data_IF_176662618442
#
_entry.id   IF_176662618442
#
_cell.length_a   1.000
_cell.length_b   1.000
_cell.length_c   1.000
_cell.angle_alpha   90.00
_cell.angle_beta   90.00
_cell.angle_gamma   90.00
#
_symmetry.space_group_name_H-M   'P 1'
#
loop_
_entity.id
_entity.type
_entity.pdbx_description
1 polymer ?
#
# COMPACT_ATOMS: atom_id res chain seq x y z
N UNK A 1 9.53 -18.82 -16.17
CA UNK A 1 10.66 -17.91 -16.61
C UNK A 1 10.51 -16.86 -15.57
N UNK A 2 11.79 -16.65 -14.79
CA UNK A 2 12.07 -15.20 -13.92
C UNK A 2 10.91 -13.90 -13.76
N UNK A 3 11.54 -13.64 -15.38
CA UNK A 3 10.61 -12.74 -16.09
C UNK A 3 8.67 -12.89 -16.00
N UNK A 4 8.88 -13.64 -16.07
CA UNK A 4 7.14 -13.95 -15.56
C UNK A 4 6.69 -13.84 -14.36
N UNK A 5 7.10 -14.65 -13.78
CA UNK A 5 7.36 -14.41 -12.07
C UNK A 5 7.18 -13.08 -11.74
N UNK A 6 8.65 -11.80 -12.14
CA UNK A 6 8.62 -10.79 -11.79
C UNK A 6 7.37 -9.72 -11.83
N UNK A 7 6.84 -10.05 -13.22
CA UNK A 7 5.65 -9.68 -13.52
C UNK A 7 4.35 -9.84 -12.82
N UNK A 8 4.47 -11.10 -12.24
CA UNK A 8 3.11 -11.49 -11.85
C UNK A 8 3.28 -10.61 -10.51
N UNK A 9 4.34 -10.46 -10.21
CA UNK A 9 4.47 -10.01 -8.52
C UNK A 9 4.23 -8.80 -8.81
N UNK A 10 4.66 -7.67 -9.70
CA UNK A 10 4.90 -6.42 -10.07
C UNK A 10 3.23 -5.59 -10.26
N UNK A 11 2.48 -7.21 -11.16
CA UNK A 11 1.26 -6.57 -10.94
C UNK A 11 0.25 -6.80 -9.86
N UNK A 12 0.81 -7.52 -9.47
CA UNK A 12 0.03 -7.81 -7.58
C UNK A 12 0.05 -6.55 -6.76
N UNK A 13 1.62 -5.47 -6.57
CA UNK A 13 1.84 -4.51 -6.08
C UNK A 13 1.02 -3.26 -6.63
N UNK A 14 0.99 -3.47 -8.49
CA UNK A 14 0.23 -2.34 -8.52
C UNK A 14 -1.30 -2.59 -8.31
N UNK A 15 -2.03 -3.27 -8.72
CA UNK A 15 -3.34 -3.69 -7.97
C UNK A 15 -3.94 -3.98 -6.97
N UNK A 16 -2.69 -3.48 -6.01
CA UNK A 16 -2.79 -3.76 -4.68
C UNK A 16 -3.58 -2.57 -4.26
N UNK A 17 -4.51 -1.81 -3.23
CA UNK A 17 -5.20 -1.05 -2.91
C UNK A 17 -4.26 -0.10 -1.67
N UNK A 18 -4.11 -1.12 -0.77
CA UNK A 18 -3.60 -0.91 0.32
C UNK A 18 -2.31 0.27 0.57
N UNK A 19 -1.50 0.05 -0.29
CA UNK A 19 -0.21 0.82 -0.10
C UNK A 19 0.35 2.32 -0.31
N UNK A 20 0.75 3.31 -0.28
CA UNK A 20 1.12 4.17 -0.56
C UNK A 20 1.71 4.38 -2.16
N UNK A 21 1.88 5.32 -3.14
CA UNK A 21 2.97 5.08 -3.87
C UNK A 21 3.98 4.94 -3.88
N UNK A 22 4.70 5.12 -2.57
CA UNK A 22 6.42 5.18 -2.06
C UNK A 22 6.21 3.44 -1.57
N UNK A 23 5.06 3.27 -1.11
CA UNK A 23 5.55 2.02 -0.71
C UNK A 23 5.55 0.94 -1.88
N UNK A 24 4.62 1.15 -2.74
CA UNK A 24 4.70 0.42 -4.26
C UNK A 24 5.79 0.34 -4.50
N UNK A 25 6.52 1.75 -4.99
CA UNK A 25 7.75 2.01 -5.78
C UNK A 25 8.89 0.96 -5.24
N UNK A 26 8.59 0.96 -3.80
CA UNK A 26 9.88 0.16 -2.67
C UNK A 26 9.84 -1.10 -3.10
N UNK A 27 8.88 -1.82 -3.30
CA UNK A 27 8.23 -3.05 -3.61
C UNK A 27 8.33 -3.76 -4.64
N UNK A 28 7.93 -2.84 -5.53
CA UNK A 28 8.58 -2.53 -6.95
C UNK A 28 10.34 -2.61 -7.58
N UNK A 29 10.60 -1.93 -6.68
CA UNK A 29 12.50 -2.23 -7.03
C UNK A 29 13.09 -3.08 -6.48
N UNK A 30 12.62 -3.60 -5.42
CA UNK A 30 12.83 -5.01 -4.69
C UNK A 30 12.61 -5.97 -5.75
N UNK A 31 11.88 -6.20 -6.09
CA UNK A 31 11.50 -7.14 -7.22
C UNK A 31 12.67 -6.65 -8.62
N UNK A 32 12.45 -5.75 -9.33
CA UNK A 32 13.44 -5.59 -9.81
C UNK A 32 15.29 -5.85 -10.01
N UNK A 33 15.31 -5.60 -8.65
CA UNK A 33 16.84 -5.73 -7.86
C UNK A 33 16.90 -7.69 -7.56
N UNK A 34 15.93 -7.72 -6.98
CA UNK A 34 15.86 -9.51 -7.22
C UNK A 34 16.03 -10.32 -8.66
N UNK A 35 15.30 -9.41 -9.74
CA UNK A 35 15.37 -10.16 -10.80
C UNK A 35 16.73 -9.88 -11.51
N UNK A 36 17.09 -8.50 -11.43
CA UNK A 36 18.40 -8.58 -11.93
C UNK A 36 19.72 -9.20 -11.14
N UNK A 37 19.47 -9.35 -9.93
CA UNK A 37 20.52 -9.90 -9.43
C UNK A 37 20.31 -11.97 -9.88
N UNK A 38 19.47 -12.14 -10.35
CA UNK A 38 19.06 -13.96 -10.22
C UNK A 38 19.70 -13.77 -12.12
N UNK A 39 19.57 -12.99 -13.11
CA UNK A 39 19.55 -12.73 -14.16
C UNK A 39 20.98 -12.62 -14.23
N UNK A 40 21.81 -11.93 -13.95
CA UNK A 40 23.66 -11.98 -13.54
C UNK A 40 24.17 -13.02 -13.17
N UNK A 41 23.51 -13.78 -12.13
CA UNK A 41 23.52 -15.39 -12.02
C UNK A 41 23.91 -16.28 -12.78
N UNK A 42 22.87 -16.32 -13.46
CA UNK A 42 22.77 -17.23 -14.31
C UNK A 42 23.34 -16.69 -15.88
N UNK A 43 23.89 -15.38 -15.68
CA UNK A 43 24.66 -15.32 -17.30
C UNK A 43 26.23 -15.56 -16.53
N UNK A 44 26.56 -15.70 -15.56
CA UNK A 44 27.97 -15.78 -15.05
C UNK A 44 28.30 -17.31 -14.26
N UNK A 45 26.69 -18.19 -13.95
CA UNK A 45 27.15 -19.84 -14.30
C UNK A 45 27.77 -20.35 -15.11
N UNK A 46 28.64 -21.53 -15.13
CA UNK A 46 29.34 -22.31 -15.92
C UNK A 46 28.79 -23.36 -16.33
N UNK A 47 28.23 -24.03 -15.49
CA UNK A 47 27.35 -25.44 -15.79
C UNK A 47 25.90 -25.26 -15.97
N UNK A 48 25.34 -25.92 -16.61
CA UNK A 48 24.23 -26.11 -16.45
C UNK A 48 23.32 -26.29 -15.10
N UNK A 49 23.92 -27.03 -14.24
CA UNK A 49 23.29 -27.28 -12.80
C UNK A 49 23.35 -25.99 -12.43
N UNK A 50 24.24 -25.47 -12.34
CA UNK A 50 24.45 -23.82 -11.62
C UNK A 50 23.66 -23.24 -12.17
N UNK A 51 23.28 -22.98 -13.57
CA UNK A 51 22.10 -22.08 -14.04
C UNK A 51 20.74 -22.48 -14.12
N UNK A 52 20.42 -23.73 -13.17
CA UNK A 52 19.15 -24.12 -12.85
C UNK A 52 19.19 -24.04 -11.73
N UNK A 53 19.98 -24.03 -10.83
CA UNK A 53 20.06 -24.03 -8.89
C UNK A 53 19.74 -22.19 -9.10
N UNK A 54 20.68 -21.35 -9.50
CA UNK A 54 20.25 -19.81 -9.71
C UNK A 54 18.96 -19.56 -10.64
N UNK A 55 18.25 -20.26 -11.28
CA UNK A 55 16.77 -20.05 -11.88
C UNK A 55 16.10 -20.39 -10.58
N UNK A 56 15.87 -21.82 -9.83
CA UNK A 56 15.65 -21.81 -8.65
C UNK A 56 15.47 -21.17 -7.52
N UNK A 57 16.82 -20.77 -7.18
CA UNK A 57 16.91 -19.49 -6.13
C UNK A 57 16.08 -18.29 -6.66
N UNK A 58 16.81 -17.42 -7.60
CA UNK A 58 15.86 -16.63 -8.47
C UNK A 58 14.66 -16.21 -8.30
N UNK A 59 13.73 -17.86 -8.35
CA UNK A 59 12.14 -17.56 -8.38
C UNK A 59 11.63 -17.45 -7.09
N UNK A 60 12.41 -18.35 -6.33
CA UNK A 60 11.67 -18.52 -4.92
C UNK A 60 12.58 -17.22 -3.83
N UNK A 61 13.68 -16.29 -4.24
CA UNK A 61 13.51 -15.05 -4.01
C UNK A 61 12.76 -13.81 -4.28
N UNK A 62 12.27 -13.82 -5.67
CA UNK A 62 10.98 -13.09 -6.33
C UNK A 62 10.07 -13.31 -5.81
N UNK A 63 9.51 -15.02 -5.02
CA UNK A 63 8.36 -15.18 -4.71
C UNK A 63 8.29 -14.90 -3.42
N UNK A 64 8.96 -14.56 -2.28
CA UNK A 64 9.16 -14.30 -0.94
C UNK A 64 8.89 -12.75 -0.57
N UNK A 65 9.45 -11.85 -1.67
CA UNK A 65 8.86 -10.51 -1.69
C UNK A 65 7.60 -10.17 -1.59
N UNK A 66 7.69 -9.57 -0.11
CA UNK A 66 6.09 -8.74 0.42
C UNK A 66 6.08 -7.52 0.22
N UNK A 67 5.30 -6.92 -0.30
CA UNK A 67 5.26 -5.60 0.36
C UNK A 67 5.30 -5.06 1.41
N UNK A 68 5.89 -4.00 2.59
CA UNK A 68 5.18 -3.73 3.41
C UNK A 68 4.13 -2.88 3.35
N UNK A 69 2.48 -2.80 3.54
CA UNK A 69 2.11 -1.89 3.46
C UNK A 69 1.15 -1.25 4.77
N UNK A 70 1.92 0.08 5.13
CA UNK A 70 1.21 0.48 6.20
C UNK A 70 -0.13 1.47 5.74
N UNK A 71 -1.39 0.26 6.53
CA UNK A 71 -2.65 0.97 6.13
C UNK A 71 -2.43 2.15 6.07
N UNK A 72 -2.89 2.90 4.70
CA UNK A 72 -3.13 4.48 4.87
C UNK A 72 -3.68 5.12 5.59
N UNK A 73 -2.93 6.22 6.28
CA UNK A 73 -3.41 7.50 7.30
C UNK A 73 -4.46 8.00 7.01
N UNK A 74 -4.67 8.15 4.97
CA UNK A 74 -5.52 8.55 4.62
C UNK A 74 -6.74 8.24 4.32
N UNK A 75 -7.16 6.92 5.06
CA UNK A 75 -8.34 6.80 5.28
C UNK A 75 -8.87 7.12 6.59
N UNK A 76 -8.25 6.98 7.76
CA UNK A 76 -7.93 7.95 9.07
C UNK A 76 -8.64 8.87 9.36
N UNK A 77 -7.86 9.55 8.63
CA UNK A 77 -7.83 11.22 8.29
C UNK A 77 -9.65 11.89 7.41
N UNK A 78 -9.80 10.85 6.73
CA UNK A 78 -10.69 10.88 6.31
C UNK A 78 -12.20 10.70 7.18
N UNK A 79 -12.23 9.35 7.75
CA UNK A 79 -12.96 9.63 8.75
C UNK A 79 -13.08 10.51 9.70
N UNK A 80 -11.90 10.75 10.62
CA UNK A 80 -11.70 11.94 11.25
C UNK A 80 -12.43 13.16 10.91
N UNK A 81 -12.19 13.23 9.77
CA UNK A 81 -12.51 14.89 9.28
C UNK A 81 -13.98 15.02 9.17
N UNK A 82 -14.74 13.75 8.58
CA UNK A 82 -16.02 13.07 8.46
C UNK A 82 -16.92 13.77 10.20
N UNK A 83 -16.24 12.93 10.91
CA UNK A 83 -16.47 12.96 12.12
C UNK A 83 -16.36 14.08 13.09
N UNK A 84 -15.18 14.66 12.69
CA UNK A 84 -15.52 16.61 13.21
C UNK A 84 -16.06 17.43 12.81
N UNK A 85 -16.57 17.14 11.07
CA UNK A 85 -17.76 18.13 10.02
C UNK A 85 -19.19 17.75 10.96
N UNK A 86 -19.52 16.47 11.09
CA UNK A 86 -20.58 15.94 11.89
C UNK A 86 -21.14 16.58 13.26
N UNK A 87 -19.85 16.60 13.85
CA UNK A 87 -19.77 16.56 15.31
C UNK A 87 -20.22 18.34 15.26
N UNK A 88 -18.87 19.59 14.58
CA UNK A 88 -19.51 21.18 14.52
C UNK A 88 -21.17 21.25 14.02
N UNK A 89 -21.42 20.25 13.13
CA UNK A 89 -23.22 20.46 12.71
C UNK A 89 -24.23 20.24 13.98
N UNK A 90 -23.96 19.50 14.53
CA UNK A 90 -24.64 18.89 15.78
C UNK A 90 -24.61 20.31 16.80
N UNK A 91 -23.54 20.68 17.26
CA UNK A 91 -23.34 21.80 18.19
C UNK A 91 -23.95 23.07 18.03
N UNK A 92 -23.85 23.47 16.32
CA UNK A 92 -24.40 24.42 16.09
C UNK A 92 -25.79 24.48 15.78
N UNK A 93 -26.42 23.39 15.78
CA UNK A 93 -27.77 22.89 16.21
C UNK A 93 -28.60 23.41 17.14
N UNK A 94 -27.24 22.49 18.67
CA UNK A 94 -27.76 22.85 20.01
C UNK A 94 -27.75 24.47 20.38
N UNK A 95 -26.81 25.31 19.75
CA UNK A 95 -26.53 26.78 20.21
C UNK A 95 -28.00 26.93 19.34
N UNK A 96 -28.33 26.90 18.40
CA UNK A 96 -29.23 27.41 17.95
C UNK A 96 -30.98 27.33 18.67
N UNK A 97 -30.69 25.77 19.07
CA UNK A 97 -32.16 25.34 19.88
C UNK A 97 -31.85 26.27 21.18
N UNK A 98 -30.84 25.96 21.41
CA UNK A 98 -30.65 27.38 23.07
C UNK A 98 -30.90 28.08 23.03
N UNK A 99 -31.00 28.97 21.59
CA UNK A 99 -31.37 30.87 21.79
C UNK A 99 -32.46 30.84 21.59
N UNK A 100 -33.01 29.76 20.37
CA UNK A 100 -34.53 29.99 20.51
C UNK A 100 -35.77 29.75 21.60
N UNK A 101 -34.86 29.00 22.38
CA UNK A 101 -35.80 28.75 24.04
C UNK A 101 -35.98 29.70 24.52
N UNK A 102 -34.79 30.53 24.62
CA UNK A 102 -34.25 31.69 25.75
C UNK A 102 -35.11 32.55 25.19
N UNK A 103 -35.14 32.96 23.79
CA UNK A 103 -36.32 33.98 23.41
C UNK A 103 -37.83 33.92 23.91
N UNK A 104 -37.90 32.77 23.88
CA UNK A 104 -39.74 32.21 24.28
C UNK A 104 -39.86 32.48 26.07
N UNK A 105 -38.81 32.46 26.47
CA UNK A 105 -38.48 32.67 28.20
C UNK A 105 -38.69 34.15 28.57
N UNK A 106 -38.82 34.89 27.78
CA UNK A 106 -38.10 36.14 27.41
C UNK A 106 -38.93 37.75 27.41
N UNK A 107 -40.17 36.84 26.66
CA UNK A 107 -41.32 38.26 26.64
C UNK A 107 -42.38 37.44 27.52
#
# INVERSE_FOLDING_TARGET
>A
MISAKAEEKLNDIKNNNEGTTEEKQIAIQNIRDAKNSADNQITQDITNQNVESAQSNGLTTISRIQPNFTKNRKHEIKSIKSFKTKRRKLTIRQMRLKKKNKKQFKG
#
